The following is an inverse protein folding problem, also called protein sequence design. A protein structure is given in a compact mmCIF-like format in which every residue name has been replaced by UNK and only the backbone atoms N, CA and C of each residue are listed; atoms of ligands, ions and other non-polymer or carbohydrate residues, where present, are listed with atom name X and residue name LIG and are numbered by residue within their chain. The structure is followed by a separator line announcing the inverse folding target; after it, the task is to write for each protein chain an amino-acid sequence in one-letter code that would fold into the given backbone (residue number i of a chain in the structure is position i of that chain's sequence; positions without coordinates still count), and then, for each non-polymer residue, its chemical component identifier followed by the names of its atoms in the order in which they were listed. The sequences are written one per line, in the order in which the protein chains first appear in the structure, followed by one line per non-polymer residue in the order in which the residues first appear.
data_IF_473149097674
#
_entry.id   IF_473149097674
#
_cell.length_a   1.000
_cell.length_b   1.000
_cell.length_c   1.000
_cell.angle_alpha   90.00
_cell.angle_beta   90.00
_cell.angle_gamma   90.00
#
_symmetry.space_group_name_H-M   'P 1'
#
loop_
_entity.id
_entity.type
_entity.pdbx_description
1 polymer ?
#
# COMPACT_ATOMS: atom_id res chain seq x y z
N UNK A 1 -1.78 -18.43 33.78
CA UNK A 1 -1.80 -17.40 34.46
C UNK A 1 -1.78 -15.81 34.09
N UNK A 2 -2.29 -14.79 34.19
CA UNK A 2 -2.00 -13.63 33.46
C UNK A 2 -1.73 -12.50 34.56
N UNK A 3 -0.80 -11.84 35.01
CA UNK A 3 -0.51 -11.03 36.00
C UNK A 3 0.11 -9.35 35.36
N UNK A 4 -0.79 -8.34 35.69
CA UNK A 4 -0.12 -7.16 35.20
C UNK A 4 -0.34 -6.10 36.83
N UNK A 5 0.49 -4.97 36.43
CA UNK A 5 1.32 -4.45 37.35
C UNK A 5 0.36 -3.14 37.42
N UNK A 6 -0.83 -2.28 38.51
CA UNK A 6 -0.78 -1.03 38.78
C UNK A 6 -0.29 -0.48 39.56
N UNK A 7 0.64 -0.61 40.02
CA UNK A 7 1.53 0.22 41.19
C UNK A 7 3.13 -0.48 41.32
N UNK A 8 4.16 -0.20 41.62
CA UNK A 8 5.04 -1.04 42.06
C UNK A 8 5.87 0.20 42.61
N UNK A 9 6.06 0.30 44.09
CA UNK A 9 7.17 0.70 44.81
C UNK A 9 7.62 -0.19 45.89
N UNK A 10 8.79 -0.49 45.72
CA UNK A 10 9.44 -1.50 47.04
C UNK A 10 10.85 -0.81 46.78
N UNK A 11 11.45 -1.11 48.32
CA UNK A 11 12.69 -0.73 48.47
C UNK A 11 13.78 -0.96 47.36
N UNK A 12 14.94 0.51 47.07
CA UNK A 12 15.31 0.03 45.93
C UNK A 12 16.64 -0.86 46.55
N UNK A 13 17.20 -1.68 45.52
CA UNK A 13 18.55 -2.31 46.10
C UNK A 13 19.06 -3.04 44.57
N UNK A 14 19.73 -2.71 44.74
CA UNK A 14 21.46 -3.90 43.14
C UNK A 14 20.52 -4.64 43.10
N UNK A 15 20.56 -5.77 44.41
CA UNK A 15 20.42 -7.45 44.27
C UNK A 15 19.56 -7.38 45.15
N UNK A 16 18.09 -6.59 45.55
CA UNK A 16 16.82 -6.35 46.05
C UNK A 16 16.95 -7.15 47.21
N UNK A 17 18.18 -6.91 48.17
CA UNK A 17 18.60 -7.88 49.41
C UNK A 17 17.82 -7.33 50.76
N UNK A 18 16.82 -6.85 50.84
CA UNK A 18 15.81 -5.86 51.61
C UNK A 18 14.54 -6.09 51.23
N UNK A 19 13.51 -5.30 50.61
CA UNK A 19 12.27 -5.66 50.56
C UNK A 19 12.29 -5.74 48.99
N UNK A 20 11.61 -7.02 48.78
CA UNK A 20 11.33 -7.86 47.32
C UNK A 20 10.14 -8.62 47.66
N UNK A 21 9.61 -8.60 45.34
CA UNK A 21 8.94 -9.64 44.95
C UNK A 21 9.26 -10.40 44.09
N UNK A 22 9.13 -11.64 45.00
CA UNK A 22 9.39 -13.02 43.75
C UNK A 22 8.17 -13.71 43.12
N UNK A 23 8.51 -13.73 41.90
CA UNK A 23 7.40 -14.86 41.42
C UNK A 23 7.83 -15.68 40.61
N UNK A 24 7.19 -17.37 40.56
CA UNK A 24 7.17 -18.25 39.89
C UNK A 24 6.78 -18.90 38.82
N UNK A 25 6.63 -19.72 37.97
CA UNK A 25 5.83 -20.00 37.15
C UNK A 25 5.62 -21.33 37.84
N UNK A 26 4.31 -21.93 39.09
CA UNK A 26 3.95 -23.17 39.07
C UNK A 26 3.23 -23.35 40.83
N UNK A 27 3.38 -23.83 41.21
CA UNK A 27 2.50 -24.08 42.55
C UNK A 27 3.34 -23.37 43.63
N UNK A 28 4.76 -23.46 43.72
CA UNK A 28 5.66 -23.81 44.89
C UNK A 28 7.06 -23.08 44.92
N UNK A 29 7.51 -22.75 45.76
CA UNK A 29 8.88 -22.07 45.61
C UNK A 29 9.87 -22.47 44.81
N UNK A 30 9.88 -23.62 44.44
CA UNK A 30 11.03 -25.03 43.44
C UNK A 30 10.47 -24.39 42.27
N UNK A 31 9.38 -23.79 41.80
CA UNK A 31 8.99 -23.64 40.91
C UNK A 31 9.72 -22.77 39.70
N UNK A 32 10.02 -22.57 38.64
CA UNK A 32 10.80 -21.58 37.67
C UNK A 32 10.42 -20.02 38.01
N UNK A 33 11.80 -19.52 38.53
CA UNK A 33 11.70 -18.41 38.73
C UNK A 33 10.96 -17.34 37.40
N UNK A 34 10.07 -16.89 37.43
CA UNK A 34 10.02 -15.32 36.42
C UNK A 34 10.95 -14.14 36.97
N UNK A 35 10.45 -13.94 38.59
CA UNK A 35 11.46 -12.74 38.48
C UNK A 35 11.35 -12.29 40.10
N UNK A 36 12.74 -11.79 40.10
CA UNK A 36 12.72 -10.65 41.35
C UNK A 36 13.02 -9.22 41.48
N UNK A 37 11.87 -8.57 42.30
CA UNK A 37 11.68 -7.84 41.58
C UNK A 37 11.33 -6.78 43.00
N UNK A 38 12.37 -5.39 42.67
CA UNK A 38 12.32 -4.55 44.19
C UNK A 38 12.58 -2.65 42.94
N UNK A 39 12.52 -2.08 43.93
CA UNK A 39 12.22 -0.44 43.50
C UNK A 39 11.19 -0.11 43.04
N UNK A 40 11.20 0.85 42.09
CA UNK A 40 9.98 1.68 41.06
C UNK A 40 9.76 1.46 40.22
N UNK A 41 10.50 1.05 39.04
CA UNK A 41 10.17 0.48 37.98
C UNK A 41 9.06 -0.24 38.05
N UNK A 42 8.36 -0.27 37.43
CA UNK A 42 6.97 -1.66 36.92
C UNK A 42 7.58 -2.80 36.45
N UNK A 43 7.40 -3.91 36.78
CA UNK A 43 7.46 -5.27 36.03
C UNK A 43 6.92 -4.87 34.77
N UNK A 44 7.24 -5.75 33.63
CA UNK A 44 6.66 -6.27 32.85
C UNK A 44 5.61 -7.10 32.77
N UNK A 45 4.60 -7.64 32.22
CA UNK A 45 3.28 -8.01 32.13
C UNK A 45 3.49 -9.16 32.05
N UNK A 46 3.33 -10.02 33.48
CA UNK A 46 3.76 -11.78 33.18
C UNK A 46 2.67 -12.53 33.01
N UNK A 47 2.96 -13.61 31.69
CA UNK A 47 2.40 -14.61 31.40
C UNK A 47 3.14 -16.35 32.38
N UNK A 48 2.50 -16.74 32.70
CA UNK A 48 2.77 -17.93 33.38
C UNK A 48 2.47 -18.92 32.14
N UNK A 49 2.93 -20.15 31.67
CA UNK A 49 3.12 -20.95 30.96
C UNK A 49 2.42 -22.44 31.68
N UNK A 50 1.74 -22.20 33.45
CA UNK A 50 0.98 -22.67 33.97
C UNK A 50 -0.35 -22.60 34.12
N UNK A 51 -1.12 -23.20 34.53
CA UNK A 51 -2.45 -22.79 35.57
C UNK A 51 -2.45 -21.87 36.72
N UNK A 52 -1.10 -21.81 37.32
CA UNK A 52 -0.48 -21.34 38.83
C UNK A 52 0.72 -20.40 39.16
N UNK A 53 0.72 -19.54 39.59
CA UNK A 53 1.45 -18.71 40.19
C UNK A 53 1.67 -18.63 41.22
N UNK A 54 3.19 -18.88 41.70
CA UNK A 54 3.78 -18.49 43.04
C UNK A 54 4.31 -17.47 43.02
N UNK A 55 3.90 -16.35 44.47
CA UNK A 55 4.31 -14.97 44.82
C UNK A 55 5.18 -15.44 46.16
N UNK A 56 5.66 -14.75 46.45
CA UNK A 56 6.68 -13.86 47.99
C UNK A 56 6.83 -12.90 47.84
N UNK A 57 5.95 -11.82 48.71
CA UNK A 57 6.41 -11.01 49.46
C UNK A 57 7.43 -11.00 50.33
N UNK A 58 8.92 -10.27 50.30
CA UNK A 58 9.80 -10.16 51.58
C UNK A 58 9.78 -8.61 51.74
N UNK A 59 9.64 -8.29 53.14
CA UNK A 59 10.40 -6.94 53.41
C UNK A 59 11.52 -7.07 55.09
N UNK A 60 11.74 -6.12 55.22
CA UNK A 60 12.87 -5.97 56.06
C UNK A 60 12.27 -4.91 57.46
N UNK A 61 13.11 -4.65 58.32
CA UNK A 61 12.47 -3.56 59.65
C UNK A 61 12.43 -2.12 59.46
N UNK A 62 12.91 -1.99 57.73
CA UNK A 62 13.63 -0.21 57.66
C UNK A 62 12.91 -0.04 56.19
N UNK A 63 12.28 1.24 55.84
CA UNK A 63 12.46 1.49 54.53
C UNK A 63 11.34 1.15 54.19
N UNK A 64 10.00 1.89 54.71
CA UNK A 64 9.21 1.54 54.12
C UNK A 64 8.57 2.19 52.83
N UNK A 65 7.77 1.62 51.51
CA UNK A 65 7.02 2.42 50.83
C UNK A 65 5.42 1.81 50.58
N UNK A 66 5.19 2.34 49.56
CA UNK A 66 3.57 2.06 49.07
C UNK A 66 3.31 0.84 48.74
N UNK A 67 4.37 -0.27 47.97
CA UNK A 67 4.14 -1.70 47.91
C UNK A 67 3.80 -1.64 46.36
N UNK A 68 3.14 -2.80 46.04
CA UNK A 68 2.85 -3.14 44.87
C UNK A 68 1.26 -3.35 45.01
N UNK A 69 0.67 -3.11 43.49
CA UNK A 69 -0.76 -3.30 43.15
C UNK A 69 -1.36 -4.03 42.00
N UNK A 70 -1.68 -5.48 42.20
CA UNK A 70 -1.38 -6.47 40.47
C UNK A 70 -2.22 -7.29 40.60
N UNK A 71 -3.28 -7.07 39.39
CA UNK A 71 -4.38 -8.05 38.77
C UNK A 71 -3.79 -9.09 38.08
N UNK A 72 -4.68 -9.68 38.67
CA UNK A 72 -4.46 -11.39 37.82
C UNK A 72 -6.02 -11.86 37.46
N UNK A 73 -5.59 -12.24 36.14
CA UNK A 73 -6.10 -12.46 35.28
C UNK A 73 -6.56 -14.17 34.85
N UNK A 74 -7.55 -14.81 34.42
CA UNK A 74 -7.30 -16.26 33.76
C UNK A 74 -6.72 -16.15 31.97
N UNK A 75 -5.36 -16.75 32.40
CA UNK A 75 -5.18 -16.35 30.45
C UNK A 75 -5.43 -17.70 29.72
N UNK A 76 -6.18 -17.56 28.70
CA UNK A 76 -6.37 -18.51 27.74
C UNK A 76 -5.73 -18.10 26.61
N UNK A 77 -5.81 -18.94 25.36
CA UNK A 77 -4.68 -19.01 24.42
C UNK A 77 -6.15 -19.59 23.38
N UNK A 78 -6.67 -18.19 22.92
CA UNK A 78 -7.81 -18.34 21.96
C UNK A 78 -7.66 -18.40 20.68
N UNK A 79 -6.41 -18.62 20.16
CA UNK A 79 -5.61 -19.04 19.11
C UNK A 79 -5.41 -20.75 18.85
N UNK A 80 -6.08 -21.32 20.42
CA UNK A 80 -5.53 -22.40 20.64
C UNK A 80 -6.92 -23.35 20.13
N UNK A 81 -7.93 -22.44 20.50
CA UNK A 81 -9.45 -23.07 20.26
C UNK A 81 -9.49 -23.71 18.80
N UNK A 82 -10.34 -24.74 18.59
CA UNK A 82 -10.92 -25.19 17.43
C UNK A 82 -11.06 -23.99 15.58
N UNK A 83 -11.79 -23.24 16.16
CA UNK A 83 -11.94 -22.16 15.35
C UNK A 83 -11.27 -21.18 15.22
N UNK A 84 -9.73 -21.53 15.78
CA UNK A 84 -8.58 -19.90 15.25
C UNK A 84 -9.51 -18.75 15.92
N UNK A 85 -10.01 -19.20 17.20
CA UNK A 85 -10.49 -17.85 17.57
C UNK A 85 -11.67 -17.10 17.27
N UNK A 86 -12.55 -17.72 15.98
CA UNK A 86 -13.02 -17.18 15.03
C UNK A 86 -12.47 -15.57 13.83
N UNK A 87 -10.90 -16.31 14.18
CA UNK A 87 -10.57 -15.39 12.87
C UNK A 87 -10.42 -15.84 11.81
N UNK A 88 -10.40 -15.29 10.95
CA UNK A 88 -10.40 -16.05 9.61
C UNK A 88 -9.41 -16.41 8.77
N UNK A 89 -8.54 -15.54 9.06
CA UNK A 89 -7.01 -16.04 8.59
C UNK A 89 -5.88 -16.53 10.20
N UNK A 90 -5.07 -15.35 10.20
CA UNK A 90 -4.46 -15.17 11.33
C UNK A 90 -4.87 -15.10 12.56
N UNK A 91 -4.75 -15.40 13.99
CA UNK A 91 -5.01 -15.29 15.17
C UNK A 91 -3.83 -14.92 15.77
N UNK A 92 -3.83 -14.17 16.17
CA UNK A 92 -2.58 -13.84 17.67
C UNK A 92 -3.00 -13.22 18.98
N UNK A 93 -2.46 -14.45 19.69
CA UNK A 93 -2.94 -14.07 21.26
C UNK A 93 -2.35 -13.36 21.97
N UNK A 94 -2.88 -12.64 22.92
CA UNK A 94 -2.52 -11.31 23.47
C UNK A 94 -2.30 -11.66 24.92
N UNK A 95 -1.94 -10.98 25.89
CA UNK A 95 -2.02 -11.16 27.39
C UNK A 95 -3.34 -10.59 27.70
N UNK A 96 -4.27 -11.53 28.12
CA UNK A 96 -5.42 -11.23 28.61
C UNK A 96 -6.79 -11.74 27.40
N UNK A 97 -6.28 -11.49 26.65
CA UNK A 97 -7.09 -11.31 25.00
C UNK A 97 -6.53 -12.00 23.51
N UNK A 98 -7.08 -11.97 22.14
CA UNK A 98 -6.34 -12.47 21.10
C UNK A 98 -6.83 -11.19 20.19
N UNK A 99 -6.40 -11.01 19.19
CA UNK A 99 -6.67 -10.05 17.91
C UNK A 99 -6.82 -10.97 17.26
N UNK A 100 -7.14 -10.49 15.78
CA UNK A 100 -6.94 -11.37 14.35
C UNK A 100 -6.20 -10.71 13.73
N UNK A 101 -5.49 -10.93 12.29
CA UNK A 101 -5.23 -10.11 11.74
C UNK A 101 -4.76 -11.10 10.07
N UNK A 102 -4.80 -10.34 9.03
CA UNK A 102 -4.48 -10.33 7.53
C UNK A 102 -3.40 -11.34 7.09
N UNK A 103 -3.59 -11.98 6.10
CA UNK A 103 -2.00 -12.37 5.51
C UNK A 103 -1.87 -10.97 4.79
N UNK A 104 -0.54 -10.79 4.34
CA UNK A 104 -0.17 -10.03 3.36
C UNK A 104 -0.74 -10.01 1.77
N UNK A 105 -1.51 -8.50 1.55
CA UNK A 105 -2.66 -8.17 0.79
C UNK A 105 -3.90 -7.93 0.67
N UNK A 106 -4.46 -8.17 2.25
CA UNK A 106 -5.58 -8.26 2.97
C UNK A 106 -5.51 -7.13 4.55
N UNK A 107 -6.64 -7.03 4.65
CA UNK A 107 -6.62 -5.74 5.82
C UNK A 107 -8.07 -6.51 6.81
N UNK A 108 -7.66 -6.06 7.54
CA UNK A 108 -8.78 -6.51 8.85
C UNK A 108 -9.85 -5.98 8.73
N UNK A 109 -11.27 -6.54 8.38
CA UNK A 109 -12.60 -6.21 8.46
C UNK A 109 -13.23 -5.26 9.41
N UNK A 110 -14.69 -4.81 9.63
CA UNK A 110 -14.59 -3.95 10.34
C UNK A 110 -15.24 -4.20 11.67
N UNK A 111 -15.47 -6.01 11.57
CA UNK A 111 -15.87 -6.95 12.58
C UNK A 111 -14.82 -7.41 13.80
N UNK A 112 -13.40 -7.16 12.93
CA UNK A 112 -12.08 -7.34 13.30
C UNK A 112 -11.30 -8.76 13.66
N UNK A 113 -12.80 -9.78 12.41
CA UNK A 113 -12.47 -11.23 12.53
C UNK A 113 -12.21 -11.18 10.70
N UNK A 114 -13.19 -10.78 10.39
CA UNK A 114 -12.84 -11.07 8.59
C UNK A 114 -11.68 -10.31 7.84
N UNK A 115 -11.26 -10.98 7.36
CA UNK A 115 -9.76 -10.29 6.43
C UNK A 115 -10.51 -9.86 5.11
N UNK A 116 -10.65 -8.62 4.16
CA UNK A 116 -10.68 -8.33 3.23
C UNK A 116 -9.96 -8.14 2.04
N UNK A 117 -9.89 -7.83 1.22
CA UNK A 117 -8.61 -7.64 -0.06
C UNK A 117 -8.55 -6.24 0.27
N UNK A 118 -7.01 -5.87 0.61
CA UNK A 118 -6.24 -4.26 1.02
C UNK A 118 -6.26 -4.19 -0.87
N UNK A 119 -5.80 -2.93 -0.52
CA UNK A 119 -5.79 -2.25 -2.00
C UNK A 119 -5.28 -0.70 -1.32
N UNK A 120 -5.13 0.14 -2.81
CA UNK A 120 -3.77 1.13 -2.50
C UNK A 120 -2.17 1.27 -2.32
N UNK A 121 -1.73 2.03 -1.80
CA UNK A 121 -0.39 2.14 -1.36
C UNK A 121 0.45 3.09 -2.43
N UNK A 122 1.69 3.29 -2.11
CA UNK A 122 3.15 3.60 -2.84
C UNK A 122 3.44 3.03 -3.76
N UNK A 123 3.44 3.24 -5.03
CA UNK A 123 4.12 2.50 -6.30
C UNK A 123 4.89 3.31 -7.04
N UNK A 124 5.98 2.71 -6.61
CA UNK A 124 7.78 3.25 -6.96
C UNK A 124 7.91 2.67 -8.55
N UNK A 125 7.39 1.55 -9.30
CA UNK A 125 7.72 0.71 -10.65
C UNK A 125 7.60 1.94 -11.54
N UNK A 126 8.13 1.84 -12.69
CA UNK A 126 8.12 2.32 -13.76
C UNK A 126 7.23 1.78 -14.70
N UNK A 127 6.41 0.17 -14.22
CA UNK A 127 4.91 0.11 -14.86
C UNK A 127 4.65 -0.56 -14.02
N UNK A 128 3.20 -1.38 -13.93
CA UNK A 128 2.32 -2.07 -13.21
C UNK A 128 1.09 -1.98 -13.34
N UNK A 129 0.19 -2.97 -12.81
CA UNK A 129 -0.76 -2.96 -13.01
C UNK A 129 -1.55 -2.49 -11.76
N UNK A 130 -2.48 -1.93 -11.86
CA UNK A 130 -3.68 -1.55 -10.66
C UNK A 130 -5.14 -2.63 -11.28
N UNK A 131 -5.72 -3.15 -9.90
CA UNK A 131 -7.04 -3.61 -10.04
C UNK A 131 -7.57 -3.34 -9.13
N UNK A 132 -8.88 -3.52 -8.92
CA UNK A 132 -10.00 -2.89 -7.50
C UNK A 132 -9.80 -4.47 -6.96
N UNK A 133 -9.96 -4.20 -5.65
CA UNK A 133 -9.92 -4.91 -4.49
C UNK A 133 -10.91 -6.36 -4.68
N UNK A 134 -10.65 -7.63 -4.62
CA UNK A 134 -11.51 -9.02 -5.10
C UNK A 134 -11.37 -9.21 -6.66
N UNK A 135 -10.45 -8.49 -7.41
CA UNK A 135 -10.48 -8.85 -8.51
C UNK A 135 -10.22 -10.11 -9.11
N UNK A 136 -10.72 -10.79 -9.90
CA UNK A 136 -11.96 -10.59 -11.17
C UNK A 136 -13.02 -10.13 -10.50
N UNK A 137 -13.32 -10.60 -9.04
CA UNK A 137 -15.24 -10.84 -8.60
C UNK A 137 -15.18 -9.21 -8.30
N UNK A 138 -16.70 -9.34 -8.06
CA UNK A 138 -16.97 -8.03 -7.61
C UNK A 138 -16.14 -7.34 -6.39
N UNK A 139 -16.12 -5.67 -6.74
CA UNK A 139 -15.34 -5.08 -5.78
C UNK A 139 -16.22 -5.36 -4.72
N UNK A 140 -15.71 -5.30 -2.80
CA UNK A 140 -16.28 -5.34 -1.75
C UNK A 140 -16.92 -3.38 -1.79
N UNK A 141 -17.90 -3.48 -0.75
CA UNK A 141 -18.65 -2.26 -0.53
C UNK A 141 -17.78 -1.08 0.79
N UNK A 142 -17.93 -0.31 0.70
CA UNK A 142 -16.98 0.78 1.51
C UNK A 142 -15.83 0.66 1.52
N UNK A 143 -15.16 0.69 0.18
CA UNK A 143 -13.63 0.63 0.09
C UNK A 143 -13.10 1.94 -0.19
N UNK A 144 -12.16 2.54 0.45
CA UNK A 144 -11.04 3.91 -0.06
C UNK A 144 -9.93 3.21 -0.21
N UNK A 145 -9.48 2.71 -1.71
CA UNK A 145 -8.40 3.15 -2.09
C UNK A 145 -7.43 4.04 -2.58
N UNK A 146 -6.17 4.23 -2.20
CA UNK A 146 -5.89 5.08 -2.63
C UNK A 146 -4.39 5.13 -3.01
N UNK A 147 -3.90 4.53 -4.04
CA UNK A 147 -2.80 4.42 -5.09
C UNK A 147 -1.93 5.71 -5.25
N UNK A 148 -0.74 6.06 -5.08
CA UNK A 148 0.35 7.03 -5.39
C UNK A 148 1.00 6.53 -6.33
N UNK A 149 1.58 6.69 -7.02
CA UNK A 149 2.54 6.37 -8.57
C UNK A 149 3.52 7.53 -8.44
N UNK A 150 4.59 6.98 -8.56
CA UNK A 150 5.96 8.01 -8.08
C UNK A 150 6.83 7.63 -9.52
N UNK A 151 7.39 7.91 -9.73
CA UNK A 151 8.26 8.14 -10.82
C UNK A 151 9.47 8.86 -10.50
N UNK A 152 10.77 8.54 -11.79
CA UNK A 152 11.47 9.78 -11.76
C UNK A 152 11.57 10.79 -12.18
N UNK A 153 12.14 11.98 -12.17
CA UNK A 153 12.59 13.21 -12.68
C UNK A 153 11.99 13.45 -13.93
N UNK A 154 11.33 14.25 -14.51
CA UNK A 154 11.40 13.87 -15.86
C UNK A 154 10.23 12.90 -16.89
N UNK A 155 9.84 11.89 -15.89
CA UNK A 155 8.76 10.91 -16.35
C UNK A 155 7.69 11.93 -16.03
N UNK A 156 6.78 11.18 -17.19
CA UNK A 156 4.85 11.42 -17.09
C UNK A 156 4.09 10.12 -16.78
N UNK A 157 3.22 9.53 -16.00
CA UNK A 157 2.99 8.43 -15.74
C UNK A 157 1.54 8.51 -16.41
N UNK A 158 1.30 7.23 -17.51
CA UNK A 158 0.24 6.91 -17.99
C UNK A 158 -0.67 6.15 -17.76
N UNK A 159 -2.03 6.43 -17.19
CA UNK A 159 -2.99 5.23 -17.27
C UNK A 159 -3.56 4.97 -18.08
N UNK A 160 -3.73 3.52 -18.50
CA UNK A 160 -4.73 2.79 -18.74
C UNK A 160 -5.47 1.51 -18.70
N UNK A 161 -7.28 2.12 -18.87
CA UNK A 161 -7.64 0.73 -18.81
C UNK A 161 -8.06 -0.14 -19.23
N UNK A 162 -8.01 -1.02 -19.35
CA UNK A 162 -8.11 -2.66 -19.84
C UNK A 162 -9.64 -3.06 -19.81
N UNK A 163 -9.83 -2.68 -18.26
CA UNK A 163 -11.33 -3.08 -17.81
C UNK A 163 -12.32 -2.12 -17.38
N UNK A 164 -13.34 -1.38 -17.37
CA UNK A 164 -13.88 -0.59 -16.03
C UNK A 164 -15.73 -1.09 -16.22
N UNK A 165 -15.82 -1.51 -15.26
CA UNK A 165 -17.30 -1.31 -14.81
C UNK A 165 -17.52 -1.41 -12.98
N UNK A 166 -17.87 0.32 -13.17
CA UNK A 166 -18.36 0.68 -11.70
C UNK A 166 -19.63 1.07 -11.63
N UNK A 167 -20.17 0.94 -10.47
CA UNK A 167 -21.57 1.25 -10.36
C UNK A 167 -21.77 3.27 -10.64
N UNK A 168 -22.42 3.59 -11.51
CA UNK A 168 -22.90 4.86 -11.75
C UNK A 168 -23.44 5.27 -13.10
N UNK A 169 -23.53 6.67 -13.13
CA UNK A 169 -24.03 7.45 -13.74
C UNK A 169 -22.82 8.32 -14.58
N UNK A 170 -23.30 9.41 -15.04
CA UNK A 170 -22.98 10.98 -15.33
C UNK A 170 -21.90 11.81 -14.56
N UNK A 171 -22.74 11.77 -13.23
CA UNK A 171 -22.25 12.32 -11.80
C UNK A 171 -21.23 11.49 -11.01
N UNK A 172 -21.09 9.93 -11.13
CA UNK A 172 -20.29 9.71 -10.38
C UNK A 172 -20.64 9.67 -9.48
N UNK A 173 -21.67 9.27 -8.47
CA UNK A 173 -21.87 9.82 -6.91
C UNK A 173 -22.16 8.70 -5.94
N UNK A 174 -21.96 7.53 -6.78
CA UNK A 174 -21.80 6.10 -5.85
C UNK A 174 -20.44 5.79 -6.24
N UNK A 175 -20.38 5.07 -6.60
CA UNK A 175 -18.75 4.33 -6.82
C UNK A 175 -18.00 5.17 -8.36
N UNK A 176 -16.30 5.03 -7.91
CA UNK A 176 -16.06 6.16 -8.78
C UNK A 176 -14.45 5.64 -8.54
N UNK A 177 -13.46 5.86 -9.60
CA UNK A 177 -12.26 5.77 -9.58
C UNK A 177 -11.88 7.87 -9.93
N UNK A 178 -11.22 8.20 -9.29
CA UNK A 178 -10.74 9.69 -9.43
C UNK A 178 -8.71 9.76 -9.64
N UNK A 179 -8.43 10.39 -10.90
CA UNK A 179 -7.32 10.36 -11.00
C UNK A 179 -6.94 11.55 -10.74
N UNK A 180 -5.77 12.39 -10.32
CA UNK A 180 -4.72 12.97 -10.17
C UNK A 180 -3.91 13.67 -10.64
N UNK A 181 -3.30 14.88 -10.75
CA UNK A 181 -2.11 14.46 -10.97
C UNK A 181 -1.11 15.64 -9.65
N UNK A 182 -0.74 14.86 -9.03
CA UNK A 182 0.09 15.34 -7.89
C UNK A 182 -0.33 13.84 -6.79
N UNK A 183 0.27 14.58 -5.39
CA UNK A 183 0.15 12.75 -4.42
C UNK A 183 -1.03 13.56 -3.33
N UNK A 184 -1.55 14.73 -3.33
CA UNK A 184 -2.28 15.27 -2.47
C UNK A 184 -4.07 15.32 -3.24
N UNK A 185 -4.92 15.34 -1.84
CA UNK A 185 -6.51 15.30 -2.64
C UNK A 185 -6.80 16.71 -3.31
N UNK A 186 -6.30 17.47 -3.13
CA UNK A 186 -6.38 18.81 -3.85
C UNK A 186 -5.45 19.25 -5.08
N UNK A 187 -4.89 18.18 -5.73
CA UNK A 187 -3.88 17.98 -7.04
C UNK A 187 -5.05 18.38 -7.79
N UNK A 188 -4.65 18.63 -8.89
CA UNK A 188 -5.10 18.98 -10.53
C UNK A 188 -6.20 17.55 -10.96
N UNK A 189 -6.94 17.64 -11.12
CA UNK A 189 -8.08 16.86 -11.28
C UNK A 189 -7.79 16.62 -12.83
N UNK A 190 -8.12 15.64 -13.05
CA UNK A 190 -7.98 15.20 -14.22
C UNK A 190 -9.47 14.34 -14.81
N UNK A 191 -10.04 13.75 -14.14
CA UNK A 191 -11.53 13.26 -13.73
C UNK A 191 -11.80 12.35 -12.89
N UNK A 192 -13.22 12.27 -12.69
CA UNK A 192 -13.58 10.69 -12.19
C UNK A 192 -14.77 10.26 -12.79
N UNK A 193 -14.47 8.57 -12.72
CA UNK A 193 -14.77 7.94 -13.67
C UNK A 193 -16.02 6.65 -13.10
N UNK A 194 -16.76 6.81 -13.60
CA UNK A 194 -18.11 5.35 -13.54
C UNK A 194 -18.87 5.07 -14.21
N UNK A 195 -19.80 3.81 -14.08
CA UNK A 195 -20.15 3.17 -15.32
C UNK A 195 -19.45 1.99 -16.28
N UNK A 196 -19.50 2.02 -17.59
CA UNK A 196 -18.87 0.42 -18.44
C UNK A 196 -18.36 1.31 -19.05
N UNK A 197 -18.32 2.43 -19.58
CA UNK A 197 -17.28 2.97 -20.78
C UNK A 197 -15.79 3.14 -20.02
N UNK A 198 -14.99 2.74 -20.98
CA UNK A 198 -13.61 2.51 -20.66
C UNK A 198 -13.03 4.14 -20.94
N UNK A 199 -12.19 4.78 -19.70
CA UNK A 199 -11.36 5.86 -19.99
C UNK A 199 -10.83 6.27 -21.15
N UNK A 200 -10.46 7.18 -22.37
CA UNK A 200 -9.01 7.43 -22.61
C UNK A 200 -7.90 7.19 -21.69
N UNK A 201 -6.72 7.23 -22.02
CA UNK A 201 -5.30 7.12 -21.76
C UNK A 201 -5.43 8.42 -20.85
N UNK A 202 -5.13 8.34 -19.34
CA UNK A 202 -4.90 9.65 -18.39
C UNK A 202 -3.59 9.49 -18.53
N UNK A 203 -2.90 11.03 -18.91
CA UNK A 203 -1.25 11.23 -18.47
C UNK A 203 -1.14 12.15 -17.70
N UNK A 204 -0.46 12.15 -16.55
CA UNK A 204 0.31 13.29 -14.93
C UNK A 204 0.75 14.43 -16.23
N UNK A 205 0.67 15.20 -15.29
CA UNK A 205 1.31 16.12 -15.76
C UNK A 205 2.74 16.56 -15.29
N UNK A 206 2.96 15.77 -14.33
CA UNK A 206 3.88 15.45 -13.18
C UNK A 206 4.50 14.53 -13.42
N UNK A 207 5.79 13.71 -12.82
CA UNK A 207 6.47 12.53 -12.51
C UNK A 207 5.62 11.80 -11.39
N UNK A 208 4.46 12.31 -10.82
CA UNK A 208 3.49 11.55 -9.86
C UNK A 208 2.03 11.82 -10.13
N UNK A 209 1.02 10.72 -9.57
CA UNK A 209 0.07 10.43 -9.91
C UNK A 209 -1.02 9.82 -8.84
N UNK A 210 -1.75 10.32 -8.38
CA UNK A 210 -2.49 9.78 -7.37
C UNK A 210 -3.67 9.75 -8.27
N UNK A 211 -4.44 8.00 -7.76
CA UNK A 211 -5.48 7.10 -8.16
C UNK A 211 -6.35 7.09 -6.95
N UNK A 212 -7.60 7.42 -6.59
CA UNK A 212 -8.59 6.98 -5.53
C UNK A 212 -9.72 5.99 -6.07
N UNK A 213 -10.17 5.40 -5.46
CA UNK A 213 -11.33 4.41 -5.60
C UNK A 213 -12.51 4.59 -4.66
N UNK A 214 -13.38 5.26 -4.90
CA UNK A 214 -14.36 4.09 -3.81
C UNK A 214 -15.48 3.93 -4.12
N UNK A 215 -15.84 3.28 -3.37
CA UNK A 215 -17.45 2.34 -2.97
C UNK A 215 -18.31 2.78 -2.15
N UNK A 216 -19.03 2.60 -2.57
CA UNK A 216 -20.29 3.07 -1.32
C UNK A 216 -21.11 1.33 -0.64
N UNK A 217 -21.84 1.81 0.03
CA UNK A 217 -22.46 0.53 1.13
C UNK A 217 -23.12 -0.50 0.27
N UNK A 218 -23.61 -0.05 -0.89
CA UNK A 218 -24.57 -1.03 -1.84
C UNK A 218 -23.77 -0.76 -3.39
N UNK A 219 -24.73 -2.24 -3.62
CA UNK A 219 -24.44 -2.31 -5.01
C UNK A 219 -22.70 -2.53 -5.30
N UNK A 220 -22.18 -3.57 -5.41
CA UNK A 220 -21.18 -3.66 -6.23
C UNK A 220 -20.94 -4.11 -7.97
N UNK A 221 -19.79 -4.36 -8.43
CA UNK A 221 -19.46 -4.54 -10.05
C UNK A 221 -18.09 -4.92 -10.22
N UNK A 222 -17.91 -5.55 -11.22
CA UNK A 222 -16.51 -6.06 -11.51
C UNK A 222 -15.38 -5.27 -11.18
N UNK A 223 -15.35 -3.91 -11.01
CA UNK A 223 -14.59 -3.21 -10.78
C UNK A 223 -13.89 -2.75 -12.51
N UNK A 224 -12.27 -2.55 -11.84
CA UNK A 224 -11.32 -2.31 -13.10
C UNK A 224 -10.19 -2.56 -12.98
N UNK A 225 -9.29 -2.99 -14.20
CA UNK A 225 -8.19 -3.33 -14.72
C UNK A 225 -7.32 -2.69 -15.37
N UNK A 226 -6.13 -1.70 -14.58
CA UNK A 226 -6.01 -0.82 -15.09
C UNK A 226 -3.60 -1.54 -15.40
N UNK A 227 -3.77 -0.16 -16.07
CA UNK A 227 -2.19 -0.77 -16.63
C UNK A 227 -1.79 1.14 -16.18
N UNK A 228 -0.64 1.01 -15.18
CA UNK A 228 0.06 2.15 -15.57
C UNK A 228 1.52 2.25 -16.07
N UNK A 229 2.17 3.23 -17.11
CA UNK A 229 3.67 3.16 -17.31
C UNK A 229 4.08 4.31 -17.13
N UNK A 230 5.10 4.86 -16.91
CA UNK A 230 5.69 6.12 -17.03
C UNK A 230 6.80 5.58 -18.03
N UNK A 231 6.64 6.89 -18.50
CA UNK A 231 7.77 7.21 -19.64
C UNK A 231 8.48 8.98 -19.62
N UNK A 232 9.66 8.81 -20.12
CA UNK A 232 10.40 10.34 -20.09
C UNK A 232 9.87 10.77 -21.85
N UNK A 233 8.99 11.98 -21.62
CA UNK A 233 8.75 12.35 -22.74
C UNK A 233 10.48 13.61 -23.45
N UNK A 234 11.08 12.56 -24.64
CA UNK A 234 12.20 13.13 -25.00
C UNK A 234 12.18 14.40 -25.65
N UNK A 235 10.88 14.18 -26.39
CA UNK A 235 10.37 15.33 -27.74
C UNK A 235 10.16 16.41 -26.75
N UNK A 236 9.97 16.61 -25.47
CA UNK A 236 9.83 17.67 -24.50
C UNK A 236 10.89 18.61 -24.72
N UNK A 237 12.27 17.85 -24.82
CA UNK A 237 13.37 18.66 -24.56
C UNK A 237 14.53 18.88 -26.00
N UNK A 238 14.50 19.96 -26.61
CA UNK A 238 15.16 19.90 -27.81
C UNK A 238 14.74 19.34 -29.07
N UNK A 239 12.93 18.99 -29.11
CA UNK A 239 12.45 18.23 -29.90
C UNK A 239 13.02 16.79 -30.15
N UNK A 240 14.06 16.38 -28.86
CA UNK A 240 14.43 15.35 -29.29
C UNK A 240 15.60 14.71 -29.83
N UNK A 241 16.45 16.38 -30.15
CA UNK A 241 17.22 16.27 -30.92
C UNK A 241 17.06 15.78 -32.24
N UNK A 242 15.56 16.07 -32.96
CA UNK A 242 15.20 15.45 -34.35
C UNK A 242 15.36 17.03 -35.12
N UNK A 243 15.33 16.91 -36.38
CA UNK A 243 15.98 17.99 -37.45
C UNK A 243 14.27 18.08 -37.76
N UNK A 244 13.05 17.46 -37.92
CA UNK A 244 12.05 17.87 -38.14
C UNK A 244 11.14 17.25 -36.79
N UNK A 245 10.03 16.67 -37.07
CA UNK A 245 9.39 16.29 -36.13
C UNK A 245 9.51 15.02 -34.92
N UNK A 246 9.37 15.57 -33.81
CA UNK A 246 9.72 14.14 -32.67
C UNK A 246 8.57 12.99 -31.79
N UNK A 247 8.39 12.34 -32.32
CA UNK A 247 7.63 11.63 -31.74
C UNK A 247 8.01 10.55 -30.62
N UNK A 248 7.54 11.11 -29.21
CA UNK A 248 6.91 10.41 -28.23
C UNK A 248 6.29 9.10 -28.50
N UNK A 249 7.54 8.06 -27.73
CA UNK A 249 7.03 6.72 -27.66
C UNK A 249 7.25 6.15 -26.82
N UNK A 250 6.76 4.96 -25.90
CA UNK A 250 6.52 4.43 -24.88
C UNK A 250 7.94 3.47 -24.49
N UNK A 251 9.11 4.44 -23.96
CA UNK A 251 10.23 4.12 -23.48
C UNK A 251 11.64 4.60 -24.30
N UNK A 252 11.35 5.43 -25.48
CA UNK A 252 12.11 5.85 -26.21
C UNK A 252 11.19 7.15 -27.45
N UNK A 253 11.58 7.44 -28.13
CA UNK A 253 11.01 8.67 -28.87
C UNK A 253 12.03 7.95 -30.42
N UNK A 254 10.81 8.60 -31.32
CA UNK A 254 11.25 8.86 -32.75
C UNK A 254 11.58 9.96 -34.15
N UNK A 255 12.05 10.18 -34.40
CA UNK A 255 11.83 11.53 -35.52
C UNK A 255 11.33 10.78 -36.70
N UNK A 256 10.40 12.00 -37.25
CA UNK A 256 9.58 11.82 -38.62
C UNK A 256 10.32 13.13 -38.98
N UNK A 257 10.16 12.76 -40.72
CA UNK A 257 10.69 13.77 -41.73
C UNK A 257 8.75 14.03 -42.62
N UNK A 258 9.31 15.45 -42.56
CA UNK A 258 7.66 16.13 -43.16
C UNK A 258 8.10 15.56 -44.90
N UNK A 259 7.02 15.15 -45.38
CA UNK A 259 6.21 15.02 -47.14
C UNK A 259 8.11 15.53 -47.71
N UNK A 260 8.48 14.35 -48.73
CA UNK A 260 9.23 15.10 -49.72
C UNK A 260 10.65 14.89 -48.80
N UNK A 261 10.94 14.05 -47.59
CA UNK A 261 12.10 14.34 -46.98
C UNK A 261 12.38 12.69 -46.49
N UNK A 262 13.34 11.88 -46.23
CA UNK A 262 13.42 10.14 -45.90
C UNK A 262 14.47 10.78 -44.67
N UNK A 263 14.17 9.71 -43.46
CA UNK A 263 15.32 9.89 -42.39
C UNK A 263 16.27 9.72 -42.58
N UNK A 264 17.02 10.16 -42.53
CA UNK A 264 18.86 9.92 -42.61
C UNK A 264 19.66 8.72 -41.96
N UNK A 265 20.25 7.97 -41.78
CA UNK A 265 20.99 6.91 -41.15
C UNK A 265 20.99 7.38 -40.04
N UNK A 266 21.68 8.68 -39.20
CA UNK A 266 21.71 8.83 -37.56
C UNK A 266 20.56 8.55 -37.22
N UNK A 267 19.27 8.92 -37.72
CA UNK A 267 18.04 8.76 -37.20
C UNK A 267 16.77 10.20 -36.69
N UNK A 268 18.32 11.03 -37.02
CA UNK A 268 18.14 11.87 -36.21
C UNK A 268 17.76 13.45 -37.47
N UNK A 269 18.11 13.42 -38.90
CA UNK A 269 18.50 14.17 -39.41
C UNK A 269 17.67 13.44 -40.41
N UNK A 270 17.06 14.59 -41.67
CA UNK A 270 16.02 14.33 -42.83
C UNK A 270 16.59 14.94 -43.86
N UNK A 271 16.87 14.05 -44.95
CA UNK A 271 17.70 13.98 -46.10
C UNK A 271 16.38 14.08 -47.52
N UNK A 272 16.41 14.72 -48.79
CA UNK A 272 15.74 14.79 -49.45
C UNK A 272 15.47 13.77 -50.02
N UNK A 273 14.18 12.94 -49.82
CA UNK A 273 13.90 12.00 -50.84
C UNK A 273 14.61 11.60 -52.04
N UNK A 274 14.77 11.03 -52.97
CA UNK A 274 15.77 10.86 -54.16
C UNK A 274 14.41 10.43 -54.54
N UNK A 275 13.82 11.46 -55.74
CA UNK A 275 12.83 11.00 -56.74
C UNK A 275 13.01 10.50 -57.85
N UNK A 276 13.76 9.33 -57.82
CA UNK A 276 13.54 8.92 -59.40
C UNK A 276 12.80 8.51 -60.20
N UNK A 277 12.43 9.74 -61.46
CA UNK A 277 11.10 9.25 -62.15
C UNK A 277 11.65 8.41 -63.55
N UNK A 278 11.58 7.72 -64.03
CA UNK A 278 11.49 7.21 -65.19
C UNK A 278 10.48 7.65 -65.91
N UNK A 279 11.49 8.72 -67.20
CA UNK A 279 10.36 8.45 -68.15
C UNK A 279 10.39 7.93 -69.07
N UNK A 280 9.23 7.60 -69.72
CA UNK A 280 8.83 6.34 -70.77
C UNK A 280 8.23 7.12 -71.96
N UNK A 281 7.92 8.14 -72.06
CA UNK A 281 7.47 9.34 -72.88
C UNK A 281 8.49 10.17 -73.47
N UNK A 282 8.07 10.35 -75.29
CA UNK A 282 9.34 11.55 -75.61
C UNK A 282 8.67 13.00 -75.67
N UNK A 283 7.78 12.91 -74.89
CA UNK A 283 7.10 14.34 -74.63
C UNK A 283 6.20 14.57 -73.23
N UNK A 284 6.28 15.62 -72.42
CA UNK A 284 5.60 15.38 -70.33
C UNK A 284 6.05 16.59 -69.90
N UNK A 285 5.25 16.77 -68.75
CA UNK A 285 5.71 17.87 -68.16
C UNK A 285 6.26 17.23 -66.77
N UNK A 286 7.38 17.24 -66.23
CA UNK A 286 7.52 17.61 -64.61
C UNK A 286 7.68 18.78 -64.05
N UNK A 287 7.07 18.24 -63.01
CA UNK A 287 6.70 19.37 -61.88
C UNK A 287 7.43 18.84 -60.55
N UNK A 288 8.47 19.95 -59.99
CA UNK A 288 9.00 19.39 -58.49
C UNK A 288 8.42 19.44 -57.48
N UNK A 289 8.17 18.81 -56.69
CA UNK A 289 7.45 19.46 -55.08
C UNK A 289 7.58 20.27 -54.45
N UNK A 290 7.03 21.23 -54.90
CA UNK A 290 6.75 22.81 -54.67
C UNK A 290 6.66 23.77 -56.15
#
# INVERSE_FOLDING_TARGET
VGLTFQAFEIERHDNCAYDYLEIRDGTNENSPLIGHFCGYDKPEDIRSTSNTLWMKFVSDGTVNKAGFAANFFKEEDECAKPDNGGCEQRCVNTLGSYQCACDPGYELGPDKKSCEAACGGLLTKLNGTITTPGWPKEYPPNKNCVWQVVAPTQYRISMKFEFFELEGNEVCKYDYVEIRSGLSSDSKLHGKFCGTEVPEVITSQYNNMRIEFRSDNTVSKKGFKAHFFSDKDECSKDNGGCQHECINTVGSYVCQCRNGFVLHENKHDCKEAECEQKIHSPNGIITSPN
#
